data_IF_939471638711
#
_entry.id   IF_939471638711
#
_cell.length_a   1.000
_cell.length_b   1.000
_cell.length_c   1.000
_cell.angle_alpha   90.00
_cell.angle_beta   90.00
_cell.angle_gamma   90.00
#
_symmetry.space_group_name_H-M   'P 1'
#
loop_
_entity.id
_entity.type
_entity.pdbx_description
1 polymer ?
#
# COMPACT_ATOMS: atom_id res chain seq x y z
N UNK A 1 -8.81 7.81 36.49
CA UNK A 1 -7.43 8.00 36.44
C UNK A 1 -7.19 8.08 35.03
N UNK A 2 -6.24 8.24 33.69
CA UNK A 2 -6.01 8.19 32.59
C UNK A 2 -5.47 6.52 32.84
N UNK A 3 -5.85 5.96 31.78
CA UNK A 3 -5.37 4.15 31.51
C UNK A 3 -4.75 4.24 30.18
N UNK A 4 -3.48 3.34 29.99
CA UNK A 4 -2.30 3.66 28.93
C UNK A 4 -2.40 1.72 28.40
N UNK A 5 -3.93 1.26 28.09
CA UNK A 5 -3.22 -0.35 27.98
C UNK A 5 -3.25 -0.73 26.52
N UNK A 6 -2.72 0.19 25.65
CA UNK A 6 -2.22 -0.31 24.45
C UNK A 6 -0.90 0.01 24.00
N UNK A 7 -0.22 -0.49 25.24
CA UNK A 7 1.52 -0.10 25.02
C UNK A 7 1.89 -0.91 23.97
N UNK A 8 1.34 -2.22 23.77
CA UNK A 8 1.83 -3.62 23.03
C UNK A 8 1.56 -3.65 21.77
N UNK A 9 0.94 -2.17 21.22
CA UNK A 9 0.46 -2.14 19.64
C UNK A 9 1.43 -2.17 18.98
N UNK A 10 2.78 -1.55 19.14
CA UNK A 10 4.03 -1.36 18.25
C UNK A 10 4.63 -2.83 17.90
N UNK A 11 4.42 -3.07 19.36
CA UNK A 11 5.16 -5.01 19.10
C UNK A 11 4.30 -6.23 18.30
N UNK A 12 2.99 -5.99 18.34
CA UNK A 12 2.02 -6.62 17.55
C UNK A 12 2.09 -6.29 16.47
N UNK A 13 2.18 -5.39 16.23
CA UNK A 13 2.17 -4.83 14.65
C UNK A 13 3.82 -5.09 13.96
N UNK A 14 4.84 -5.23 14.57
CA UNK A 14 5.87 -5.55 14.19
C UNK A 14 5.80 -6.91 13.97
N UNK A 15 5.28 -7.82 15.07
CA UNK A 15 5.62 -9.44 14.76
C UNK A 15 4.60 -9.47 14.16
N UNK A 16 3.48 -8.54 13.40
CA UNK A 16 2.56 -9.43 12.00
C UNK A 16 3.49 -8.96 10.91
N UNK A 17 4.67 -8.62 10.55
CA UNK A 17 5.07 -7.86 9.73
C UNK A 17 5.19 -6.44 8.71
N UNK A 18 3.99 -5.73 10.01
CA UNK A 18 3.95 -4.66 9.52
C UNK A 18 4.92 -3.01 9.88
N UNK A 19 5.69 -2.36 9.09
CA UNK A 19 6.26 -1.64 9.54
C UNK A 19 5.67 -0.50 10.29
N UNK A 20 6.56 0.01 11.39
CA UNK A 20 5.93 0.81 12.54
C UNK A 20 7.07 2.00 12.75
N UNK A 21 6.52 3.13 13.10
CA UNK A 21 6.69 4.28 13.59
C UNK A 21 6.02 4.22 14.94
N UNK A 22 6.97 4.93 15.99
CA UNK A 22 6.54 4.69 17.59
C UNK A 22 6.28 6.63 18.10
N UNK A 23 5.50 6.89 17.54
CA UNK A 23 5.50 7.95 18.15
C UNK A 23 6.20 9.17 19.30
N UNK A 24 7.32 10.12 19.36
CA UNK A 24 7.71 10.24 20.62
C UNK A 24 6.77 10.18 21.98
N UNK A 25 6.81 9.34 22.91
CA UNK A 25 5.85 9.68 23.91
C UNK A 25 4.06 9.15 24.11
N UNK A 26 4.33 8.05 22.96
CA UNK A 26 2.95 7.27 22.48
C UNK A 26 2.55 6.46 23.70
N UNK A 27 3.12 5.66 24.41
CA UNK A 27 2.98 4.95 25.52
C UNK A 27 2.29 5.46 26.90
N UNK A 28 2.34 6.64 26.85
CA UNK A 28 1.74 7.32 28.19
C UNK A 28 1.25 8.35 27.54
N UNK A 29 0.61 8.62 26.46
CA UNK A 29 0.09 9.85 25.88
C UNK A 29 -1.70 9.05 25.96
N UNK A 30 -2.47 9.93 25.96
CA UNK A 30 -3.88 9.68 26.18
C UNK A 30 -4.69 10.77 26.58
N UNK A 31 -6.25 10.82 26.47
CA UNK A 31 -6.82 11.63 27.21
C UNK A 31 -6.93 11.16 28.69
N UNK A 32 -7.40 12.43 29.80
CA UNK A 32 -7.48 12.20 31.10
C UNK A 32 -8.90 11.37 31.61
N UNK A 33 -9.14 10.54 31.26
CA UNK A 33 -9.98 8.88 30.96
C UNK A 33 -9.56 8.00 31.26
N UNK A 34 -10.48 7.00 31.71
CA UNK A 34 -10.53 5.81 31.48
C UNK A 34 -10.68 5.14 30.34
N UNK A 35 -10.03 3.85 29.78
CA UNK A 35 -9.85 3.66 28.19
C UNK A 35 -10.14 2.10 28.51
N UNK A 36 -10.87 1.24 27.88
CA UNK A 36 -10.80 -0.20 28.33
C UNK A 36 -10.80 -0.44 26.33
N UNK A 37 -10.70 -0.55 25.51
CA UNK A 37 -10.97 -0.79 24.28
C UNK A 37 -11.34 -1.93 24.33
N UNK A 38 -12.82 -2.41 23.53
CA UNK A 38 -13.40 -3.87 22.88
C UNK A 38 -12.75 -4.34 21.70
N UNK A 39 -13.28 -3.05 20.98
CA UNK A 39 -13.56 -2.80 19.63
C UNK A 39 -12.02 -2.35 18.59
N UNK A 40 -12.33 -1.69 17.56
CA UNK A 40 -11.59 -0.71 16.38
C UNK A 40 -12.76 -0.18 15.61
N UNK A 41 -12.23 1.35 15.57
CA UNK A 41 -12.99 2.16 14.59
C UNK A 41 -12.01 2.58 13.84
N UNK A 42 -12.44 2.80 12.38
CA UNK A 42 -11.48 3.15 11.38
C UNK A 42 -12.63 4.57 10.80
N UNK A 43 -11.18 5.40 10.46
CA UNK A 43 -11.78 7.01 10.14
C UNK A 43 -10.37 6.88 8.68
N UNK A 44 -10.97 8.19 8.08
CA UNK A 44 -9.72 8.33 7.33
C UNK A 44 -9.69 9.84 7.68
N UNK A 45 -8.28 10.71 7.62
CA UNK A 45 -8.19 11.88 8.15
C UNK A 45 -8.04 13.07 7.41
N UNK A 46 -8.81 12.84 6.17
CA UNK A 46 -9.32 13.97 4.90
C UNK A 46 -7.98 14.43 4.15
N UNK A 47 -6.78 13.51 4.38
CA UNK A 47 -5.45 14.22 4.09
C UNK A 47 -5.81 14.02 2.16
N UNK A 48 -5.36 14.91 1.55
CA UNK A 48 -5.20 14.30 -0.26
C UNK A 48 -4.58 13.27 -0.61
N UNK A 49 -4.54 13.09 -1.38
CA UNK A 49 -3.27 11.74 -2.02
C UNK A 49 -1.93 11.54 -1.98
N UNK A 50 -1.50 11.16 -1.52
CA UNK A 50 0.16 11.31 -1.24
C UNK A 50 0.35 11.72 -0.34
N UNK A 51 -0.04 13.16 0.37
CA UNK A 51 0.29 13.95 1.10
C UNK A 51 0.90 13.28 2.49
N UNK A 52 2.16 12.81 2.92
CA UNK A 52 2.43 11.95 3.38
C UNK A 52 2.82 12.66 5.20
N UNK A 53 3.12 13.91 4.69
CA UNK A 53 3.90 15.38 5.30
C UNK A 53 3.38 15.49 6.75
N UNK A 54 1.73 15.33 7.64
CA UNK A 54 1.98 15.65 8.90
C UNK A 54 0.53 14.82 9.70
N UNK A 55 -0.09 13.76 8.79
CA UNK A 55 -0.71 13.11 9.30
C UNK A 55 -0.52 12.52 10.80
N UNK A 56 0.65 11.83 11.63
CA UNK A 56 0.62 11.25 12.32
C UNK A 56 0.72 12.63 13.63
N UNK A 57 1.55 14.02 13.21
CA UNK A 57 1.33 15.05 13.83
C UNK A 57 0.25 15.88 14.10
N UNK A 58 -0.66 15.75 13.23
CA UNK A 58 -2.21 15.89 12.92
C UNK A 58 -2.93 15.23 14.59
N UNK A 59 -2.70 13.84 14.06
CA UNK A 59 -2.85 12.63 14.76
C UNK A 59 -2.70 13.07 16.42
N UNK A 60 -1.27 12.99 16.51
CA UNK A 60 -0.82 12.92 17.85
C UNK A 60 -1.34 14.96 18.52
N UNK A 61 -1.16 15.79 17.80
CA UNK A 61 -1.21 16.67 18.62
C UNK A 61 -3.06 17.54 18.45
N UNK A 62 -3.50 17.05 17.58
CA UNK A 62 -4.84 18.18 17.85
C UNK A 62 -4.58 18.69 16.25
N UNK A 63 -5.78 19.94 16.23
CA UNK A 63 -5.90 20.82 15.69
C UNK A 63 -6.73 21.83 16.15
N UNK A 64 -6.69 23.07 15.32
CA UNK A 64 -7.50 24.10 16.03
C UNK A 64 -8.92 23.52 16.58
N UNK A 65 -9.61 23.89 17.70
CA UNK A 65 -10.80 23.26 18.39
C UNK A 65 -11.13 21.80 18.30
N UNK A 66 -9.74 20.98 18.04
CA UNK A 66 -9.73 19.77 18.32
C UNK A 66 -8.50 19.06 19.16
N UNK A 67 -8.80 19.50 20.27
CA UNK A 67 -7.41 18.61 21.45
C UNK A 67 -6.60 17.37 21.00
N UNK A 68 -5.73 16.67 20.70
CA UNK A 68 -5.49 15.74 20.35
C UNK A 68 -5.35 14.39 21.89
N UNK A 69 -4.67 13.34 21.68
CA UNK A 69 -4.87 12.26 20.34
C UNK A 69 -6.04 12.09 19.79
N UNK A 70 -5.94 12.32 18.34
CA UNK A 70 -7.35 12.11 17.47
C UNK A 70 -7.01 10.76 16.84
N UNK A 71 -5.99 9.85 17.53
CA UNK A 71 -6.16 8.52 16.91
C UNK A 71 -5.09 7.58 17.70
N UNK A 72 -5.27 6.78 18.29
CA UNK A 72 -4.91 5.52 18.55
C UNK A 72 -3.06 5.29 17.48
N UNK A 73 -3.78 4.86 16.46
CA UNK A 73 -2.39 4.51 15.14
C UNK A 73 -2.94 5.37 13.95
N UNK A 74 -2.29 5.51 13.72
CA UNK A 74 -2.18 6.37 11.92
C UNK A 74 -1.41 5.39 10.68
N UNK A 75 -2.51 5.03 9.85
CA UNK A 75 -2.13 4.16 8.84
C UNK A 75 -1.28 5.00 7.43
N UNK A 76 -0.39 5.13 7.60
CA UNK A 76 0.33 6.23 6.44
C UNK A 76 -0.01 5.52 5.39
N UNK A 77 0.21 6.16 3.91
CA UNK A 77 -0.28 5.79 2.50
C UNK A 77 0.41 4.74 1.95
N UNK A 78 1.62 4.74 2.75
CA UNK A 78 2.71 3.90 2.33
C UNK A 78 2.50 2.54 2.94
N UNK A 79 1.49 2.45 3.94
CA UNK A 79 0.99 1.49 4.31
C UNK A 79 2.06 1.78 6.00
N UNK A 80 2.89 2.60 6.41
CA UNK A 80 3.59 1.86 7.73
C UNK A 80 2.56 2.42 8.72
N UNK A 81 2.30 1.69 9.80
CA UNK A 81 1.27 2.40 11.11
C UNK A 81 2.46 3.47 12.09
N UNK A 82 1.82 4.11 12.33
CA UNK A 82 2.69 4.95 13.69
C UNK A 82 1.46 4.65 14.53
N UNK A 83 2.20 4.64 15.80
CA UNK A 83 1.51 4.34 17.04
C UNK A 83 1.81 6.21 17.64
N UNK A 84 0.49 6.66 17.87
CA UNK A 84 0.43 7.76 18.48
C UNK A 84 -0.42 7.80 19.79
N UNK A 85 -1.08 6.65 20.20
CA UNK A 85 -1.06 6.93 21.49
C UNK A 85 -1.74 5.89 22.32
N UNK A 86 -1.86 5.23 23.37
CA UNK A 86 -1.64 4.24 24.17
C UNK A 86 -3.29 4.23 25.10
N UNK A 87 -2.99 5.38 25.08
CA UNK A 87 -4.92 6.04 26.08
C UNK A 87 -5.44 6.01 25.21
N UNK A 88 -6.68 6.94 26.22
CA UNK A 88 -7.94 6.93 25.12
C UNK A 88 -7.77 8.26 24.24
N UNK A 89 -8.34 8.44 22.88
CA UNK A 89 -7.89 9.21 21.84
C UNK A 89 -9.10 9.66 21.65
N UNK A 90 -9.50 11.12 21.04
CA UNK A 90 -10.50 11.86 20.87
C UNK A 90 -10.53 11.55 19.26
N UNK A 91 -11.47 10.50 18.92
CA UNK A 91 -11.83 10.13 17.61
C UNK A 91 -13.46 10.04 17.06
N UNK A 92 -14.24 9.19 18.01
CA UNK A 92 -15.18 9.07 17.81
C UNK A 92 -15.98 10.22 17.75
N UNK A 93 -15.98 10.75 19.37
CA UNK A 93 -17.19 12.33 19.43
C UNK A 93 -18.61 11.29 20.03
N UNK A 94 -19.41 11.87 19.91
CA UNK A 94 -20.92 11.53 20.27
C UNK A 94 -21.05 10.79 19.00
N UNK A 95 -21.65 9.32 19.38
CA UNK A 95 -22.45 8.74 18.25
C UNK A 95 -24.20 8.65 18.15
N UNK A 96 -24.68 8.31 17.08
CA UNK A 96 -25.99 7.87 16.97
C UNK A 96 -26.67 7.20 18.20
N UNK A 97 -25.84 6.23 18.92
CA UNK A 97 -26.23 5.56 19.81
C UNK A 97 -25.30 4.45 20.06
N UNK A 98 -25.68 3.19 20.38
CA UNK A 98 -24.66 2.50 20.79
C UNK A 98 -24.84 1.41 19.61
N UNK A 99 -23.62 1.12 19.19
CA UNK A 99 -23.25 0.44 17.84
C UNK A 99 -22.75 -1.15 18.41
N UNK A 100 -22.97 -1.94 17.79
CA UNK A 100 -22.76 -3.73 18.75
C UNK A 100 -22.77 -4.05 19.94
N UNK A 101 -21.52 -4.16 20.25
CA UNK A 101 -20.63 -4.08 21.84
C UNK A 101 -20.50 -2.89 22.09
N UNK A 102 -20.55 -1.60 21.18
CA UNK A 102 -19.89 -0.15 21.45
C UNK A 102 -20.92 0.57 21.81
N UNK A 103 -21.08 1.50 23.01
CA UNK A 103 -21.49 2.11 23.83
C UNK A 103 -20.76 3.41 24.36
N UNK A 104 -20.09 3.99 23.74
CA UNK A 104 -18.92 4.90 23.94
C UNK A 104 -17.86 4.89 23.26
N UNK A 105 -17.55 4.87 21.93
CA UNK A 105 -16.63 5.17 20.66
C UNK A 105 -15.30 5.33 21.46
N UNK A 106 -14.69 6.82 21.73
CA UNK A 106 -13.70 6.89 22.55
C UNK A 106 -13.41 6.58 23.96
N UNK A 107 -13.88 5.34 24.49
CA UNK A 107 -13.83 4.34 25.92
C UNK A 107 -13.91 3.35 25.04
N UNK A 108 -14.34 2.66 24.32
CA UNK A 108 -14.61 1.19 23.52
C UNK A 108 -13.87 0.69 22.87
N UNK A 109 -12.95 1.38 21.88
CA UNK A 109 -12.43 1.53 20.78
C UNK A 109 -11.10 2.07 20.58
N UNK A 110 -10.32 1.43 19.82
CA UNK A 110 -9.14 1.67 19.48
C UNK A 110 -9.53 2.69 18.28
N UNK A 111 -8.77 4.15 17.70
CA UNK A 111 -9.29 4.19 16.70
C UNK A 111 -8.07 4.64 15.91
N UNK A 112 -8.02 4.18 14.65
CA UNK A 112 -7.18 3.53 13.33
C UNK A 112 -7.54 4.67 12.05
N UNK A 113 -6.71 6.19 12.59
CA UNK A 113 -6.52 7.21 11.40
C UNK A 113 -5.87 6.69 9.95
N UNK A 114 -6.47 6.80 9.23
CA UNK A 114 -6.14 6.51 7.55
C UNK A 114 -5.93 7.39 6.64
N UNK A 115 -4.21 7.71 6.17
CA UNK A 115 -4.27 8.39 5.30
C UNK A 115 -4.92 8.38 4.26
N UNK A 116 -5.86 9.16 4.29
CA UNK A 116 -7.08 8.69 3.22
C UNK A 116 -8.02 9.86 2.76
N UNK A 117 -8.26 10.51 1.81
CA UNK A 117 -9.45 11.06 1.57
C UNK A 117 -11.01 10.43 0.65
N UNK A 118 -12.03 11.26 1.05
CA UNK A 118 -13.23 10.70 0.49
C UNK A 118 -12.75 10.63 -1.28
N UNK A 119 -13.47 9.78 -1.74
CA UNK A 119 -13.27 9.38 -3.70
C UNK A 119 -12.42 9.07 -4.05
N UNK A 120 -11.26 8.57 -3.32
CA UNK A 120 -9.72 8.15 -3.78
C UNK A 120 -10.17 6.86 -3.93
N UNK A 121 -9.33 6.15 -4.54
CA UNK A 121 -8.84 4.99 -4.54
C UNK A 121 -7.94 4.07 -3.11
N UNK A 122 -8.48 3.69 -2.71
CA UNK A 122 -7.41 3.06 -1.45
C UNK A 122 -6.20 2.43 -2.03
N UNK A 123 -4.67 2.76 -1.62
CA UNK A 123 -3.57 2.01 -2.03
C UNK A 123 -3.29 0.39 -1.54
N UNK A 124 -3.34 -0.27 -2.65
CA UNK A 124 -2.89 -2.04 -2.30
C UNK A 124 -2.10 -2.26 -1.24
N UNK A 125 -0.77 -1.19 -1.19
CA UNK A 125 -0.35 -1.17 0.10
C UNK A 125 -0.28 -1.39 1.54
N UNK A 126 -1.21 -0.28 1.42
CA UNK A 126 -2.07 0.05 2.22
C UNK A 126 -2.80 -0.50 3.02
N UNK A 127 -4.21 -1.06 2.17
CA UNK A 127 -5.31 -1.90 2.41
C UNK A 127 -4.15 -2.98 2.64
N UNK A 128 -3.67 -3.95 2.37
CA UNK A 128 -2.74 -5.27 2.66
C UNK A 128 -1.98 -5.20 4.22
N UNK A 129 -1.31 -4.08 4.15
CA UNK A 129 -1.03 -3.63 5.47
C UNK A 129 -1.90 -3.15 6.61
N UNK A 130 -3.31 -2.37 6.08
CA UNK A 130 -4.69 -2.21 7.27
C UNK A 130 -5.11 -3.70 7.61
N UNK A 131 -4.88 -4.72 6.66
CA UNK A 131 -5.89 -6.48 7.24
C UNK A 131 -4.48 -6.48 7.55
N UNK A 132 -4.17 -6.62 7.50
CA UNK A 132 -2.90 -7.60 8.51
C UNK A 132 -2.82 -7.11 9.78
N UNK A 133 -2.39 -5.67 10.13
CA UNK A 133 -2.33 -4.95 11.06
C UNK A 133 -3.60 -4.99 11.76
N UNK A 134 -4.81 -5.08 11.66
CA UNK A 134 -5.97 -4.84 12.20
C UNK A 134 -6.48 -6.57 12.58
N UNK A 135 -6.26 -7.45 11.61
CA UNK A 135 -5.98 -9.39 12.15
C UNK A 135 -5.23 -9.09 13.49
N UNK A 136 -4.07 -8.63 13.15
CA UNK A 136 -2.98 -8.64 14.48
C UNK A 136 -3.67 -8.28 15.86
N UNK A 137 -3.72 -7.02 15.74
CA UNK A 137 -4.65 -5.98 17.04
C UNK A 137 -6.14 -6.96 17.25
N UNK A 138 -7.02 -6.85 16.33
CA UNK A 138 -8.10 -7.62 16.96
C UNK A 138 -7.76 -9.07 17.88
N UNK A 139 -6.86 -9.75 17.31
CA UNK A 139 -6.72 -10.99 17.95
C UNK A 139 -6.07 -10.86 19.07
N UNK A 140 -4.61 -9.79 19.45
CA UNK A 140 -4.15 -9.50 20.66
C UNK A 140 -5.80 -8.86 21.51
N UNK A 141 -6.70 -8.48 21.25
CA UNK A 141 -7.55 -7.92 22.20
C UNK A 141 -8.63 -9.00 21.98
N UNK A 142 -8.20 -10.70 21.92
CA UNK A 142 -8.99 -11.70 21.71
C UNK A 142 -10.65 -11.56 21.05
N UNK A 143 -10.70 -10.77 19.90
CA UNK A 143 -11.87 -10.54 19.34
C UNK A 143 -11.87 -12.15 18.11
N UNK A 144 -12.95 -12.37 18.86
CA UNK A 144 -13.23 -13.79 17.77
C UNK A 144 -14.18 -13.37 16.49
N UNK A 145 -13.85 -13.99 15.88
CA UNK A 145 -14.83 -14.25 14.18
C UNK A 145 -16.20 -13.55 14.48
N UNK A 146 -17.12 -13.93 15.46
CA UNK A 146 -17.82 -13.71 15.53
C UNK A 146 -18.93 -12.19 16.22
N UNK A 147 -17.53 -11.64 16.99
CA UNK A 147 -17.22 -10.26 17.21
C UNK A 147 -16.89 -9.46 16.47
N UNK A 148 -16.41 -9.80 15.51
CA UNK A 148 -15.75 -8.32 14.28
C UNK A 148 -17.01 -8.14 13.83
N UNK A 149 -18.07 -8.18 13.43
CA UNK A 149 -19.53 -7.67 13.03
C UNK A 149 -19.70 -6.22 14.17
N UNK A 150 -19.47 -7.06 15.31
CA UNK A 150 -20.29 -6.03 16.60
C UNK A 150 -19.06 -5.04 17.14
N UNK A 151 -17.76 -5.03 16.82
CA UNK A 151 -16.58 -4.24 17.35
C UNK A 151 -15.66 -4.09 16.71
N UNK A 152 -15.62 -4.38 15.11
CA UNK A 152 -15.26 -3.71 14.03
C UNK A 152 -16.14 -2.68 13.28
N UNK A 153 -15.84 -1.34 13.55
CA UNK A 153 -16.70 -0.48 12.56
C UNK A 153 -16.19 1.03 12.28
N UNK A 154 -17.16 1.74 11.24
CA UNK A 154 -16.49 3.14 10.58
C UNK A 154 -17.37 3.91 11.46
N UNK A 155 -16.61 4.96 11.62
CA UNK A 155 -17.09 6.43 12.13
C UNK A 155 -18.35 6.52 11.46
N UNK A 156 -18.27 6.39 10.41
CA UNK A 156 -20.02 6.33 9.67
C UNK A 156 -21.09 5.66 9.74
N UNK A 157 -20.45 4.31 10.63
CA UNK A 157 -21.65 3.96 11.15
C UNK A 157 -21.89 3.98 12.50
N UNK A 158 -20.62 4.60 13.47
CA UNK A 158 -20.69 5.07 14.80
C UNK A 158 -21.90 6.62 14.81
N UNK A 159 -21.96 7.01 13.81
CA UNK A 159 -22.20 8.63 13.89
C UNK A 159 -22.80 9.15 11.95
N UNK A 160 -24.22 8.52 11.85
CA UNK A 160 -24.15 8.28 10.39
C UNK A 160 -24.93 9.56 10.02
N UNK A 161 -25.66 10.33 11.24
CA UNK A 161 -25.97 11.80 10.71
C UNK A 161 -25.30 12.66 10.29
N UNK A 162 -23.92 12.35 10.75
CA UNK A 162 -22.56 13.50 10.51
C UNK A 162 -21.33 12.57 10.03
N UNK A 163 -21.07 11.92 9.94
CA UNK A 163 -20.24 11.22 9.70
C UNK A 163 -19.98 10.28 7.85
N UNK A 164 -18.96 10.78 7.34
CA UNK A 164 -18.99 9.69 5.88
C UNK A 164 -17.70 8.60 5.96
N UNK A 165 -16.60 9.30 6.98
CA UNK A 165 -15.67 8.28 7.23
C UNK A 165 -15.92 7.17 7.46
N UNK A 166 -14.53 6.06 7.12
CA UNK A 166 -13.76 6.16 5.95
C UNK A 166 -14.51 5.99 4.50
N UNK A 167 -14.51 6.56 3.86
CA UNK A 167 -15.00 6.26 2.28
C UNK A 167 -13.71 6.39 1.77
N UNK A 168 -14.16 5.45 0.31
CA UNK A 168 -15.12 4.42 -0.06
C UNK A 168 -14.89 3.33 0.60
N UNK A 169 -14.59 2.89 1.64
CA UNK A 169 -14.67 1.58 2.65
C UNK A 169 -15.61 0.94 2.85
N UNK A 170 -15.97 -0.21 1.76
CA UNK A 170 -17.11 -1.12 2.29
C UNK A 170 -16.93 -1.92 3.24
N UNK A 171 -17.38 -1.73 4.70
CA UNK A 171 -17.03 -1.85 5.82
C UNK A 171 -17.55 -3.81 6.22
N UNK A 172 -18.70 -4.05 5.20
CA UNK A 172 -19.11 -5.40 5.59
C UNK A 172 -18.13 -6.17 4.53
N UNK A 173 -17.38 -5.86 3.55
CA UNK A 173 -16.55 -6.39 3.06
C UNK A 173 -15.31 -6.71 3.37
N UNK A 174 -14.39 -5.89 4.53
CA UNK A 174 -13.61 -5.47 5.13
C UNK A 174 -13.87 -6.34 6.07
N UNK A 175 -14.82 -6.79 7.02
CA UNK A 175 -15.31 -7.37 7.86
C UNK A 175 -14.79 -8.88 7.43
N UNK A 176 -15.17 -9.19 6.50
CA UNK A 176 -15.39 -10.74 5.68
C UNK A 176 -13.92 -11.09 5.61
N UNK A 177 -13.47 -10.14 5.01
CA UNK A 177 -11.86 -10.17 4.69
C UNK A 177 -10.82 -10.38 5.63
N UNK A 178 -11.43 -9.45 6.94
CA UNK A 178 -10.59 -9.87 8.10
C UNK A 178 -10.76 -11.07 9.02
N UNK A 179 -12.04 -12.32 8.38
CA UNK A 179 -12.62 -12.93 8.92
C UNK A 179 -11.89 -14.10 8.34
N UNK A 180 -11.69 -13.92 7.13
CA UNK A 180 -11.26 -14.98 5.95
C UNK A 180 -9.86 -14.97 6.14
N UNK A 181 -9.55 -13.67 7.06
CA UNK A 181 -7.64 -14.01 6.68
C UNK A 181 -7.04 -14.62 7.50
N UNK A 182 -6.34 -15.07 6.96
CA UNK A 182 -5.00 -16.61 7.58
C UNK A 182 -3.63 -16.30 7.26
N UNK A 183 -2.76 -15.54 8.75
CA UNK A 183 -1.64 -15.19 8.74
C UNK A 183 -0.89 -15.98 8.06
N UNK A 184 -1.00 -17.09 8.49
CA UNK A 184 -0.12 -18.34 8.16
C UNK A 184 -0.35 -18.81 6.16
N UNK A 185 -1.25 -18.31 5.26
CA UNK A 185 -1.60 -18.51 4.60
C UNK A 185 -0.84 -16.60 3.76
N UNK A 186 -0.39 -16.28 4.77
CA UNK A 186 0.37 -14.61 4.28
C UNK A 186 1.79 -15.52 4.21
N UNK A 187 2.13 -16.25 5.17
CA UNK A 187 3.85 -16.48 5.18
C UNK A 187 4.23 -17.31 3.87
N UNK A 188 2.86 -18.22 3.14
CA UNK A 188 3.41 -18.78 1.47
C UNK A 188 2.92 -17.91 0.20
N UNK A 189 2.22 -16.76 0.57
CA UNK A 189 2.19 -15.79 -0.22
C UNK A 189 2.51 -14.02 0.31
N UNK A 190 3.46 -14.12 0.95
CA UNK A 190 4.18 -13.01 0.65
C UNK A 190 4.42 -11.88 -0.71
N UNK A 191 4.12 -10.84 -0.74
CA UNK A 191 4.55 -9.91 -1.97
C UNK A 191 5.95 -10.36 -2.00
N UNK A 192 6.15 -10.93 -2.82
CA UNK A 192 7.80 -11.23 -3.61
C UNK A 192 7.95 -10.07 -4.14
N UNK A 193 8.56 -9.54 -3.74
CA UNK A 193 9.45 -7.61 -4.02
C UNK A 193 10.55 -8.66 -4.92
N UNK A 194 10.06 -8.78 -6.24
CA UNK A 194 11.27 -9.15 -7.09
C UNK A 194 12.02 -7.78 -7.57
N UNK A 195 13.19 -7.55 -7.27
CA UNK A 195 13.93 -6.48 -7.89
C UNK A 195 14.71 -7.48 -9.40
N UNK A 196 14.28 -7.01 -10.08
CA UNK A 196 14.69 -6.84 -11.34
C UNK A 196 16.13 -5.89 -11.99
N UNK A 197 17.35 -6.06 -12.48
CA UNK A 197 18.43 -5.07 -12.61
C UNK A 197 19.05 -6.29 -14.03
N UNK A 198 19.31 -4.76 -15.33
CA UNK A 198 20.78 -5.28 -15.73
C UNK A 198 21.20 -3.87 -16.10
N UNK A 199 22.48 -3.98 -16.04
CA UNK A 199 23.46 -2.89 -15.89
C UNK A 199 24.36 -3.23 -17.16
N UNK A 200 24.31 -3.75 -18.07
CA UNK A 200 25.08 -4.48 -19.50
C UNK A 200 24.45 -3.36 -20.58
N UNK A 201 25.20 -2.66 -20.98
CA UNK A 201 24.84 -1.97 -22.51
C UNK A 201 24.49 -2.90 -23.26
N UNK A 202 23.00 -2.88 -24.05
CA UNK A 202 22.86 -3.09 -24.89
C UNK A 202 22.52 -2.12 -26.11
N UNK A 203 22.90 -2.40 -27.44
CA UNK A 203 22.03 -1.48 -28.98
C UNK A 203 20.95 -2.12 -29.05
N UNK A 204 20.26 -1.31 -28.99
CA UNK A 204 18.71 -2.10 -29.55
C UNK A 204 18.54 -1.23 -31.11
N UNK A 205 18.05 -2.04 -31.94
CA UNK A 205 17.50 -1.86 -33.09
C UNK A 205 16.34 -0.43 -33.02
N UNK A 206 16.33 0.27 -34.62
CA UNK A 206 15.74 1.44 -34.13
C UNK A 206 14.13 0.63 -34.91
N UNK A 207 13.10 1.26 -35.14
CA UNK A 207 11.64 0.80 -34.91
C UNK A 207 11.32 -0.89 -35.34
N UNK A 208 11.95 -0.98 -34.19
CA UNK A 208 11.46 -2.62 -33.72
C UNK A 208 11.09 -3.31 -32.51
N UNK A 209 10.19 -3.80 -31.67
CA UNK A 209 9.71 -4.07 -30.55
C UNK A 209 10.93 -4.78 -29.92
N UNK A 210 12.16 -4.40 -28.50
CA UNK A 210 12.94 -4.83 -28.17
C UNK A 210 12.49 -5.19 -26.88
N UNK A 211 12.55 -6.63 -26.54
CA UNK A 211 12.42 -7.30 -25.06
C UNK A 211 13.59 -7.08 -24.54
N UNK A 212 13.05 -6.22 -23.30
CA UNK A 212 14.52 -5.64 -22.66
C UNK A 212 15.10 -7.15 -21.42
N UNK A 213 16.83 -7.32 -21.43
CA UNK A 213 17.07 -8.21 -20.41
C UNK A 213 16.99 -7.48 -18.86
N UNK A 214 16.50 -8.60 -18.42
CA UNK A 214 16.77 -8.23 -16.59
C UNK A 214 17.06 -9.87 -16.13
N UNK A 215 17.80 -9.35 -14.66
CA UNK A 215 18.12 -10.18 -14.21
C UNK A 215 17.62 -10.11 -12.63
N UNK A 216 17.05 -11.49 -12.14
CA UNK A 216 16.36 -11.31 -10.76
C UNK A 216 17.67 -11.66 -9.41
N UNK A 217 17.60 -11.33 -8.43
CA UNK A 217 18.51 -12.01 -7.44
C UNK A 217 18.57 -13.44 -7.10
N UNK A 218 17.53 -14.08 -7.58
CA UNK A 218 17.42 -15.33 -7.97
C UNK A 218 17.67 -16.40 -8.92
N UNK A 219 18.58 -15.46 -9.98
CA UNK A 219 18.59 -16.31 -10.83
C UNK A 219 20.45 -16.39 -11.49
N UNK A 220 20.94 -17.30 -11.62
CA UNK A 220 21.95 -17.29 -12.25
C UNK A 220 22.61 -16.48 -13.82
N UNK A 221 21.05 -16.44 -14.46
CA UNK A 221 21.10 -16.10 -16.33
C UNK A 221 20.61 -14.69 -16.51
N UNK A 222 20.57 -14.09 -17.36
CA UNK A 222 19.78 -13.04 -18.39
C UNK A 222 18.51 -13.64 -18.46
N UNK A 223 17.61 -13.50 -17.77
CA UNK A 223 15.88 -13.45 -18.47
C UNK A 223 15.04 -12.28 -19.04
N UNK A 224 14.65 -12.43 -20.18
CA UNK A 224 13.62 -11.87 -20.32
C UNK A 224 12.52 -11.64 -19.98
N UNK A 225 11.88 -12.20 -18.92
CA UNK A 225 11.09 -11.99 -17.80
C UNK A 225 11.36 -11.62 -16.70
N UNK A 226 10.75 -10.88 -15.92
CA UNK A 226 10.61 -10.43 -14.73
C UNK A 226 10.10 -11.36 -13.57
N UNK A 227 9.03 -12.11 -14.10
CA UNK A 227 8.20 -12.91 -12.94
C UNK A 227 7.52 -13.84 -13.83
N UNK A 228 7.67 -15.17 -13.35
CA UNK A 228 6.13 -15.72 -14.08
C UNK A 228 5.13 -15.78 -13.10
N UNK A 229 3.94 -16.30 -13.96
CA UNK A 229 2.74 -16.57 -13.40
C UNK A 229 2.72 -18.12 -12.62
N UNK A 230 1.44 -18.72 -11.90
CA UNK A 230 0.30 -17.69 -11.90
C UNK A 230 1.19 -16.65 -11.13
N UNK A 231 0.41 -15.44 -11.21
CA UNK A 231 0.54 -14.43 -10.15
C UNK A 231 -0.62 -12.74 -10.19
N UNK A 232 -0.72 -12.16 -9.31
CA UNK A 232 -1.12 -10.59 -9.68
C UNK A 232 0.00 -9.83 -9.20
N UNK A 233 0.28 -8.74 -10.20
CA UNK A 233 2.04 -8.00 -9.99
C UNK A 233 1.60 -6.59 -10.23
N UNK A 234 2.16 -5.89 -9.29
CA UNK A 234 2.30 -4.46 -9.06
C UNK A 234 3.80 -4.30 -9.88
N UNK A 235 4.14 -3.72 -11.15
CA UNK A 235 5.46 -3.30 -11.55
C UNK A 235 5.43 -1.76 -11.28
N UNK A 236 6.44 -1.56 -10.82
CA UNK A 236 7.46 -0.23 -11.05
C UNK A 236 8.93 -0.85 -11.83
N UNK A 237 8.77 0.30 -12.56
CA UNK A 237 10.18 -0.06 -13.72
C UNK A 237 10.79 1.76 -14.06
N UNK A 238 12.10 1.82 -13.87
CA UNK A 238 12.89 2.40 -14.95
C UNK A 238 13.82 2.33 -15.82
N UNK A 239 14.30 2.53 -16.82
CA UNK A 239 14.93 2.20 -18.06
C UNK A 239 15.86 3.49 -18.52
N UNK A 240 17.57 3.65 -18.19
CA UNK A 240 18.29 4.17 -18.84
C UNK A 240 18.59 4.45 -20.03
N UNK A 241 18.67 4.99 -21.02
CA UNK A 241 19.03 5.29 -22.65
C UNK A 241 20.01 6.10 -22.67
N UNK A 242 21.26 5.67 -23.63
CA UNK A 242 22.02 6.44 -23.74
C UNK A 242 21.95 6.57 -25.51
N UNK A 243 22.48 7.51 -26.40
CA UNK A 243 22.83 7.85 -27.77
C UNK A 243 21.04 7.96 -28.06
N UNK A 244 20.37 8.48 -27.70
CA UNK A 244 19.19 9.23 -28.32
C UNK A 244 19.38 9.91 -28.75
N UNK A 245 19.07 10.39 -30.77
CA UNK A 245 19.05 11.15 -31.57
C UNK A 245 18.86 12.37 -30.53
N UNK A 246 18.67 13.33 -31.07
CA UNK A 246 17.53 14.46 -31.10
C UNK A 246 16.49 14.42 -32.27
N UNK A 247 15.33 14.35 -31.21
CA UNK A 247 14.45 13.97 -32.61
C UNK A 247 13.68 12.28 -32.18
N UNK A 248 14.08 11.66 -32.02
CA UNK A 248 14.02 10.29 -31.73
C UNK A 248 12.63 10.24 -30.36
N UNK A 249 11.81 9.30 -30.59
CA UNK A 249 11.01 8.96 -30.36
C UNK A 249 11.02 7.59 -29.67
N UNK A 250 10.79 7.32 -28.25
CA UNK A 250 10.98 5.99 -27.65
C UNK A 250 9.59 5.40 -27.27
N UNK A 251 9.03 4.18 -27.00
CA UNK A 251 8.22 3.58 -26.37
C UNK A 251 8.82 2.80 -25.98
N UNK A 252 7.89 2.54 -24.74
CA UNK A 252 8.12 1.56 -23.10
C UNK A 252 6.94 1.00 -22.80
N UNK A 253 6.87 -0.10 -22.92
CA UNK A 253 5.68 -0.74 -22.33
C UNK A 253 5.67 -2.01 -21.52
N UNK A 254 4.95 -2.49 -20.35
CA UNK A 254 4.97 -3.77 -19.87
C UNK A 254 3.85 -4.86 -20.86
N UNK A 255 4.30 -6.30 -20.90
CA UNK A 255 3.86 -6.95 -21.56
C UNK A 255 4.09 -8.47 -20.65
N UNK A 256 2.30 -8.70 -21.15
CA UNK A 256 1.99 -10.21 -20.66
C UNK A 256 2.59 -11.17 -21.65
N UNK A 257 3.03 -12.20 -21.52
CA UNK A 257 3.78 -13.11 -22.90
C UNK A 257 3.81 -14.60 -22.63
N UNK A 258 3.03 -15.40 -23.81
CA UNK A 258 3.83 -17.18 -22.82
C UNK A 258 5.43 -17.15 -22.98
N UNK A 259 5.33 -18.34 -23.28
CA UNK A 259 7.34 -18.58 -23.24
C UNK A 259 7.63 -18.17 -24.04
N UNK A 260 7.31 -17.91 -24.95
CA UNK A 260 7.54 -16.97 -26.11
C UNK A 260 7.81 -15.14 -26.13
N UNK A 261 9.08 -14.26 -26.22
CA UNK A 261 8.73 -13.58 -26.18
C UNK A 261 8.35 -12.37 -27.12
N UNK A 262 7.73 -13.00 -27.91
CA UNK A 262 6.87 -12.50 -28.95
C UNK A 262 5.40 -12.70 -29.25
N UNK A 263 5.27 -14.00 -28.44
CA UNK A 263 3.60 -14.29 -28.18
C UNK A 263 2.74 -12.99 -26.94
N UNK A 264 2.47 -12.09 -27.12
CA UNK A 264 2.25 -11.08 -26.26
C UNK A 264 0.44 -11.42 -26.48
N UNK A 265 0.31 -11.92 -25.10
CA UNK A 265 -1.18 -11.92 -24.41
C UNK A 265 -2.01 -10.21 -24.14
N UNK A 266 -1.02 -9.34 -23.37
CA UNK A 266 -1.74 -8.68 -23.22
C UNK A 266 -0.16 -7.08 -23.02
N UNK A 267 -0.76 -6.08 -23.25
CA UNK A 267 0.01 -4.86 -23.21
C UNK A 267 -0.55 -4.11 -22.25
N UNK A 268 0.16 -3.83 -21.05
CA UNK A 268 0.59 -2.61 -20.17
C UNK A 268 0.87 -1.37 -20.10
N UNK A 269 0.72 -0.09 -19.80
CA UNK A 269 1.07 0.96 -19.78
C UNK A 269 2.05 1.22 -21.06
N UNK A 270 2.04 1.91 -21.53
CA UNK A 270 2.94 2.14 -22.72
C UNK A 270 3.40 3.63 -22.24
N UNK A 271 4.68 4.67 -21.65
CA UNK A 271 4.90 5.44 -21.67
C UNK A 271 5.55 5.91 -23.41
N UNK A 272 5.07 7.32 -23.90
CA UNK A 272 5.68 7.53 -24.89
C UNK A 272 6.00 8.55 -24.87
N UNK A 273 7.67 8.60 -25.14
CA UNK A 273 8.03 10.43 -25.00
C UNK A 273 8.23 10.59 -26.59
N UNK A 274 7.74 11.76 -26.91
CA UNK A 274 7.96 12.52 -27.73
C UNK A 274 9.47 13.03 -28.62
N UNK A 275 9.50 13.70 -29.07
CA UNK A 275 10.91 14.27 -30.13
C UNK A 275 12.22 14.90 -28.70
N UNK A 276 13.27 14.01 -28.49
CA UNK A 276 13.89 14.37 -27.33
C UNK A 276 14.38 15.98 -28.32
N UNK A 277 14.43 16.40 -26.84
CA UNK A 277 15.36 18.13 -27.31
C UNK A 277 16.78 18.16 -27.47
N UNK A 278 17.45 17.69 -26.81
CA UNK A 278 18.72 16.99 -27.09
C UNK A 278 19.53 15.53 -26.59
N UNK A 279 20.32 15.40 -27.55
CA UNK A 279 21.45 14.08 -27.67
C UNK A 279 21.65 14.11 -26.11
N UNK A 280 21.18 12.57 -25.76
CA UNK A 280 21.53 12.07 -24.82
C UNK A 280 21.18 11.21 -24.07
N UNK A 281 21.60 10.96 -23.06
CA UNK A 281 20.82 10.33 -21.79
C UNK A 281 19.19 10.58 -21.67
N UNK A 282 18.78 9.45 -21.65
CA UNK A 282 16.89 9.80 -21.14
C UNK A 282 16.73 8.56 -20.08
N UNK A 283 16.00 8.63 -19.36
CA UNK A 283 14.97 7.92 -18.22
C UNK A 283 13.45 8.00 -18.36
N UNK A 284 13.12 6.93 -18.38
CA UNK A 284 11.95 6.24 -19.01
C UNK A 284 11.53 5.60 -17.22
N UNK A 285 10.37 5.96 -16.91
CA UNK A 285 9.47 5.22 -16.00
C UNK A 285 8.44 4.70 -16.35
N UNK A 286 7.93 3.50 -16.08
CA UNK A 286 6.51 3.08 -16.49
C UNK A 286 6.13 2.29 -15.11
N UNK A 287 4.59 2.22 -14.71
CA UNK A 287 3.84 1.68 -13.43
C UNK A 287 2.89 0.86 -14.21
N UNK A 288 3.41 -0.09 -14.19
CA UNK A 288 1.71 -1.20 -14.30
C UNK A 288 1.10 -2.25 -13.54
N UNK A 289 -0.09 -2.57 -13.49
CA UNK A 289 -0.77 -3.70 -12.70
C UNK A 289 -1.26 -4.88 -13.67
N UNK A 290 -1.43 -6.30 -13.34
CA UNK A 290 -2.19 -7.41 -13.92
C UNK A 290 -2.27 -8.34 -12.83
N UNK A 291 -2.21 -9.51 -14.14
CA UNK A 291 -2.53 -10.81 -13.92
C UNK A 291 -1.55 -11.54 -14.67
N UNK A 292 -0.79 -12.42 -14.24
CA UNK A 292 -0.40 -13.83 -15.21
C UNK A 292 -1.45 -14.80 -14.85
N UNK A 293 -1.35 -15.67 -15.66
CA UNK A 293 -2.05 -17.19 -15.76
C UNK A 293 -0.66 -17.82 -15.62
N UNK A 294 -0.80 -19.39 -15.69
CA UNK A 294 0.23 -20.45 -15.70
C UNK A 294 0.84 -20.14 -16.70
N UNK A 295 2.10 -20.41 -16.69
CA UNK A 295 3.00 -20.41 -17.80
C UNK A 295 3.43 -18.82 -18.38
N UNK A 296 2.78 -18.20 -17.72
CA UNK A 296 3.02 -16.24 -18.65
C UNK A 296 3.61 -15.78 -17.86
N UNK A 297 4.98 -14.74 -18.49
CA UNK A 297 5.74 -14.27 -18.05
C UNK A 297 5.33 -12.42 -18.21
N UNK A 298 5.96 -11.45 -17.05
CA UNK A 298 5.69 -10.12 -17.44
C UNK A 298 7.48 -9.62 -17.75
N UNK A 299 7.00 -9.15 -18.84
CA UNK A 299 8.23 -8.64 -19.61
C UNK A 299 8.15 -7.19 -19.79
N UNK A 300 9.34 -6.28 -20.04
CA UNK A 300 9.65 -4.88 -20.70
C UNK A 300 9.88 -4.96 -21.99
N UNK A 301 9.17 -4.26 -23.03
CA UNK A 301 9.68 -4.20 -24.31
C UNK A 301 9.74 -2.73 -24.28
N UNK A 302 11.13 -2.58 -25.08
CA UNK A 302 11.14 -0.92 -25.75
C UNK A 302 10.71 -1.02 -27.27
N UNK A 303 10.22 0.28 -27.93
CA UNK A 303 10.35 0.15 -29.40
C UNK A 303 11.15 1.90 -29.37
N UNK A 304 12.36 2.21 -29.62
CA UNK A 304 13.11 3.62 -30.04
C UNK A 304 12.85 3.49 -31.97
N UNK A 305 12.66 4.81 -32.02
CA UNK A 305 12.53 5.35 -33.66
C UNK A 305 13.88 5.72 -34.21
N UNK A 306 14.87 5.50 -33.43
CA UNK A 306 16.18 5.48 -33.70
C UNK A 306 17.28 4.48 -33.10
N UNK A 307 18.02 4.08 -33.48
CA UNK A 307 19.26 3.12 -32.74
C UNK A 307 19.65 3.80 -32.04
N UNK A 308 19.59 3.06 -30.33
CA UNK A 308 19.91 3.34 -28.66
C UNK A 308 20.55 2.65 -28.09
N UNK A 309 21.10 2.62 -26.74
CA UNK A 309 21.75 1.56 -26.39
C UNK A 309 21.09 2.04 -24.48
N UNK A 310 20.55 0.57 -24.29
CA UNK A 310 20.05 0.73 -22.68
C UNK A 310 21.25 0.45 -22.12
N UNK A 311 21.78 0.96 -21.15
CA UNK A 311 22.85 1.20 -20.21
C UNK A 311 22.31 0.68 -18.68
N UNK A 312 21.06 0.95 -18.20
CA UNK A 312 20.47 0.31 -16.75
C UNK A 312 18.90 0.09 -17.09
N UNK A 313 18.54 -0.89 -16.51
CA UNK A 313 16.82 -1.49 -16.34
C UNK A 313 16.97 -1.37 -15.19
N UNK A 314 16.17 -1.04 -14.28
CA UNK A 314 15.71 -1.45 -12.56
C UNK A 314 14.62 -1.54 -12.80
N UNK A 315 13.78 -2.80 -12.31
CA UNK A 315 12.62 -3.09 -12.11
C UNK A 315 12.31 -3.66 -10.56
N UNK A 316 11.00 -3.35 -9.70
CA UNK A 316 10.46 -3.48 -8.68
C UNK A 316 9.32 -4.50 -9.12
N UNK A 317 8.50 -5.12 -8.97
CA UNK A 317 7.61 -6.49 -8.77
C UNK A 317 7.29 -6.41 -7.92
N UNK A 318 5.96 -6.03 -6.96
CA UNK A 318 5.25 -6.73 -6.07
C UNK A 318 4.36 -8.10 -6.56
N UNK A 319 4.49 -9.03 -6.03
CA UNK A 319 3.64 -10.09 -6.78
C UNK A 319 2.53 -10.88 -5.51
N UNK A 320 1.37 -11.23 -5.44
CA UNK A 320 0.21 -12.00 -4.78
C UNK A 320 -0.77 -12.45 -5.24
#
# INVERSE_FOLDING_TARGET
>A
MATYPLTWMADVLRAAGCKVVEEPGWKTRGRPRSFAPIGIMFHHDASPAGETSNGADVIVNGRPGLEGPLGNVWLAYDGTWHCCAAGSANHAGEGDGSWGDIDDGNHDTLGVETDHTTDEAWQPGQQSSGLRGTDALRRHMRMSDAQVHRRILAHKEWAPSRKVDPDPMDMDRARANLIAYDPAAEEDTFMDRIEARCTVAEALPADEWSTLRVRTDSDDGALHGIVAGPARYLLNAAVTLVHVPMGGAVMLRAVETGHDVDDVHASRDIDQRGAVEHHGTEHFTIAAQGSLDEGEWLRLQIHPSAEVSVTEVRAAVTTW
#
